data_IF_709766071875
#
_entry.id   IF_709766071875
#
_cell.length_a   1.000
_cell.length_b   1.000
_cell.length_c   1.000
_cell.angle_alpha   90.00
_cell.angle_beta   90.00
_cell.angle_gamma   90.00
#
_symmetry.space_group_name_H-M   'P 1'
#
loop_
_entity.id
_entity.type
_entity.pdbx_description
1 polymer ?
#
# COMPACT_ATOMS: atom_id res chain seq x y z
N UNK A 1 17.31 -4.40 29.61
CA UNK A 1 15.95 -4.11 30.44
C UNK A 1 15.92 -5.44 31.07
N UNK A 2 15.00 -5.08 32.42
CA UNK A 2 14.68 -6.47 33.27
C UNK A 2 13.00 -6.60 33.27
N UNK A 3 12.87 -4.92 33.49
CA UNK A 3 11.42 -4.88 33.19
C UNK A 3 10.93 -3.31 32.73
N UNK A 4 11.52 -3.05 31.63
CA UNK A 4 11.54 -1.74 30.73
C UNK A 4 11.54 -2.50 29.38
N UNK A 5 9.74 -2.44 28.85
CA UNK A 5 10.11 -2.77 27.60
C UNK A 5 11.15 -1.79 26.82
N UNK A 6 11.89 -2.57 26.01
CA UNK A 6 13.35 -2.04 25.05
C UNK A 6 12.22 -0.82 24.07
N UNK A 7 12.73 0.34 24.30
CA UNK A 7 12.71 1.38 23.52
C UNK A 7 12.19 1.18 22.40
N UNK A 8 13.45 0.33 21.38
CA UNK A 8 12.73 -0.31 19.95
C UNK A 8 11.47 -1.06 19.91
N UNK A 9 11.32 -1.83 20.93
CA UNK A 9 9.52 -2.68 20.83
C UNK A 9 8.34 -1.35 21.02
N UNK A 10 8.53 -0.88 22.11
CA UNK A 10 7.81 0.82 22.24
C UNK A 10 7.56 1.50 21.29
N UNK A 11 8.96 1.95 20.56
CA UNK A 11 8.70 2.32 18.67
C UNK A 11 8.03 1.69 17.96
N UNK A 12 8.32 0.20 17.62
CA UNK A 12 7.14 -0.46 16.93
C UNK A 12 5.99 -0.58 17.10
N UNK A 13 5.85 -0.80 18.36
CA UNK A 13 4.05 -0.19 18.63
C UNK A 13 3.59 0.84 18.21
N UNK A 14 3.94 1.94 18.56
CA UNK A 14 3.65 2.85 17.82
C UNK A 14 3.59 3.53 16.14
N UNK A 15 4.56 2.53 15.90
CA UNK A 15 4.65 2.35 14.30
C UNK A 15 3.75 1.88 13.87
N UNK A 16 3.43 0.61 14.38
CA UNK A 16 2.21 -0.52 14.02
C UNK A 16 0.82 0.02 14.26
N UNK A 17 0.62 1.50 15.40
CA UNK A 17 -0.66 1.78 15.61
C UNK A 17 -0.64 3.12 14.41
N UNK A 18 0.45 3.98 14.28
CA UNK A 18 0.14 5.04 13.44
C UNK A 18 -0.22 4.85 11.61
N UNK A 19 0.97 3.53 11.40
CA UNK A 19 0.56 3.07 10.19
C UNK A 19 -1.18 2.61 9.47
N UNK A 20 -1.99 2.03 11.05
CA UNK A 20 -2.95 1.46 10.95
C UNK A 20 -4.21 3.02 11.23
N UNK A 21 -3.68 3.96 11.67
CA UNK A 21 -4.44 5.42 11.95
C UNK A 21 -4.55 5.95 10.51
N UNK A 22 -3.17 5.82 9.87
CA UNK A 22 -3.00 6.38 8.44
C UNK A 22 -3.38 6.35 7.27
N UNK A 23 -3.80 4.78 7.20
CA UNK A 23 -3.72 3.87 5.63
C UNK A 23 -5.01 3.37 6.25
N UNK A 24 -5.44 2.73 7.81
CA UNK A 24 -6.74 2.30 7.93
C UNK A 24 -7.76 2.88 8.43
N UNK A 25 -7.61 4.21 8.40
CA UNK A 25 -8.74 5.19 9.34
C UNK A 25 -9.21 4.47 10.93
N UNK A 26 -8.42 3.71 11.64
CA UNK A 26 -8.49 3.52 12.45
C UNK A 26 -8.55 4.39 13.54
N UNK A 27 -9.46 4.87 14.79
CA UNK A 27 -9.05 5.44 15.81
C UNK A 27 -8.08 5.23 16.98
N UNK A 28 -7.42 5.66 17.33
CA UNK A 28 -5.71 5.46 18.20
C UNK A 28 -6.52 4.50 19.78
N UNK A 29 -7.38 5.17 20.07
CA UNK A 29 -8.12 4.17 20.97
C UNK A 29 -8.71 2.76 20.81
N UNK A 30 -9.11 2.61 19.48
CA UNK A 30 -9.44 1.21 18.94
C UNK A 30 -8.22 0.09 18.20
N UNK A 31 -7.50 0.87 18.26
CA UNK A 31 -5.84 0.08 17.96
C UNK A 31 -5.01 -0.29 19.28
N UNK A 32 -4.94 0.66 20.04
CA UNK A 32 -4.41 0.43 21.06
C UNK A 32 -5.70 -0.64 22.43
N UNK A 33 -6.84 -0.97 22.14
CA UNK A 33 -7.72 -1.93 22.62
C UNK A 33 -7.06 -2.89 22.03
N UNK A 34 -6.89 -3.05 20.72
CA UNK A 34 -7.06 -4.47 19.60
C UNK A 34 -5.46 -5.15 20.20
N UNK A 35 -6.26 -6.56 20.32
CA UNK A 35 -4.77 -7.41 20.42
C UNK A 35 -3.94 -7.26 19.64
N UNK A 36 -2.44 -7.37 19.91
CA UNK A 36 -1.18 -7.57 19.12
C UNK A 36 -1.35 -8.36 17.63
N UNK A 37 -1.88 -9.54 17.97
CA UNK A 37 -2.05 -10.36 16.69
C UNK A 37 -2.97 -10.06 15.25
N UNK A 38 -4.27 -9.42 16.07
CA UNK A 38 -5.29 -8.99 15.21
C UNK A 38 -4.84 -7.69 14.91
N UNK A 39 -4.03 -6.99 15.17
CA UNK A 39 -3.49 -5.54 14.79
C UNK A 39 -2.31 -5.94 13.24
N UNK A 40 -1.44 -6.76 13.60
CA UNK A 40 -0.07 -7.66 12.82
C UNK A 40 -1.26 -7.96 11.60
N UNK A 41 -2.46 -8.65 11.60
CA UNK A 41 -2.98 -9.56 10.54
C UNK A 41 -3.57 -8.13 9.62
N UNK A 42 -4.00 -7.12 10.35
CA UNK A 42 -4.13 -6.03 9.26
C UNK A 42 -3.34 -5.19 8.41
N UNK A 43 -2.50 -5.02 9.43
CA UNK A 43 -0.88 -4.34 8.77
C UNK A 43 -0.70 -5.20 7.52
N UNK A 44 -0.21 -6.44 7.69
CA UNK A 44 -0.27 -7.41 6.44
C UNK A 44 -1.19 -7.54 5.66
N UNK A 45 -2.56 -7.20 6.00
CA UNK A 45 -3.57 -7.32 4.75
C UNK A 45 -3.48 -5.52 3.95
N UNK A 46 -3.52 -4.67 4.55
CA UNK A 46 -3.20 -3.62 3.80
C UNK A 46 -2.01 -3.28 3.00
N UNK A 47 -0.55 -3.72 3.83
CA UNK A 47 0.51 -4.34 2.79
C UNK A 47 0.19 -5.12 1.73
N UNK A 48 -0.16 -5.87 1.82
CA UNK A 48 -0.81 -6.98 0.67
C UNK A 48 -2.01 -6.02 -0.41
N UNK A 49 -2.90 -5.23 -0.08
CA UNK A 49 -3.72 -4.64 -0.93
C UNK A 49 -2.93 -3.65 -1.60
N UNK A 50 -1.97 -2.61 -0.87
CA UNK A 50 -1.36 -1.72 -1.68
C UNK A 50 -0.48 -2.26 -2.85
N UNK A 51 0.41 -3.08 -2.50
CA UNK A 51 1.09 -4.05 -3.67
C UNK A 51 0.15 -4.62 -4.74
N UNK A 52 -1.01 -5.29 -3.96
CA UNK A 52 -2.03 -5.48 -5.06
C UNK A 52 -2.62 -3.89 -6.41
N UNK A 53 -2.79 -3.21 -5.69
CA UNK A 53 -2.59 -1.83 -6.24
C UNK A 53 -1.38 -1.17 -7.13
N UNK A 54 -0.70 -1.19 -6.66
CA UNK A 54 1.12 -1.08 -7.19
C UNK A 54 0.80 -1.75 -8.70
N UNK A 55 0.88 -3.04 -8.34
CA UNK A 55 1.01 -4.20 -9.33
C UNK A 55 0.13 -3.88 -10.47
N UNK A 56 -1.37 -3.24 -10.25
CA UNK A 56 -2.32 -3.06 -11.29
C UNK A 56 -2.04 -1.54 -11.92
N UNK A 57 -1.28 -0.88 -11.77
CA UNK A 57 -1.45 0.27 -11.86
C UNK A 57 -0.19 -0.03 -12.95
N UNK A 58 0.67 -0.34 -12.32
CA UNK A 58 2.00 -1.24 -12.96
C UNK A 58 1.51 -1.66 -14.74
N UNK A 59 1.02 -2.46 -14.82
CA UNK A 59 0.09 -3.62 -15.68
C UNK A 59 -0.33 -2.84 -16.45
N UNK A 60 -1.32 -1.59 -16.02
CA UNK A 60 -2.20 -0.49 -17.10
C UNK A 60 -1.07 0.17 -17.90
N UNK A 61 -0.22 0.79 -17.14
CA UNK A 61 0.83 1.64 -18.20
C UNK A 61 1.58 0.94 -18.80
N UNK A 62 1.79 -0.22 -18.73
CA UNK A 62 2.42 -1.14 -19.65
C UNK A 62 2.18 -1.58 -20.31
N UNK A 63 0.27 -1.70 -20.82
CA UNK A 63 -0.33 -1.60 -22.17
C UNK A 63 -0.75 -0.10 -22.89
N UNK A 64 -0.81 0.66 -22.19
CA UNK A 64 -1.05 1.83 -22.30
C UNK A 64 0.14 2.17 -23.81
N UNK A 65 1.30 1.77 -23.84
CA UNK A 65 2.15 2.07 -24.85
C UNK A 65 2.51 1.38 -25.85
N UNK A 66 1.18 1.09 -26.62
CA UNK A 66 0.76 1.07 -27.95
C UNK A 66 0.38 2.11 -28.69
N UNK A 67 1.41 3.35 -29.41
CA UNK A 67 0.93 3.62 -30.33
C UNK A 67 0.28 3.08 -31.84
N UNK A 68 -1.52 4.09 -31.09
CA UNK A 68 -2.04 2.92 -32.52
C UNK A 68 -1.63 4.04 -33.61
N UNK A 69 -0.61 2.68 -34.47
CA UNK A 69 -0.64 2.94 -35.66
C UNK A 69 -1.64 3.49 -36.75
N UNK A 70 -1.20 4.92 -36.95
CA UNK A 70 -2.13 5.60 -38.64
C UNK A 70 -2.48 4.96 -39.39
N UNK A 71 -3.05 3.96 -39.72
CA UNK A 71 -3.05 3.23 -41.23
C UNK A 71 -3.94 4.35 -41.68
N UNK A 72 -3.66 5.19 -42.75
CA UNK A 72 -3.73 5.28 -43.77
C UNK A 72 -3.96 6.98 -43.84
N UNK A 73 -3.28 7.51 -45.11
CA UNK A 73 -3.55 8.12 -46.05
C UNK A 73 -2.61 8.44 -47.25
N UNK A 74 -2.17 8.15 -48.03
CA UNK A 74 -0.92 8.53 -48.71
C UNK A 74 -2.22 9.08 -50.08
N UNK A 75 -1.68 10.15 -50.40
CA UNK A 75 -2.15 11.40 -51.16
C UNK A 75 -1.13 11.29 -52.39
N UNK A 76 -1.45 10.13 -53.95
CA UNK A 76 -0.71 10.73 -54.86
C UNK A 76 -0.94 11.75 -55.14
N UNK A 77 0.09 12.79 -55.16
CA UNK A 77 0.06 13.89 -56.36
C UNK A 77 0.28 13.59 -57.78
N UNK A 78 -0.41 13.58 -58.75
CA UNK A 78 0.46 13.54 -59.97
C UNK A 78 0.95 14.66 -60.79
#
# INVERSE_FOLDING_TARGET
>A
TFFGLNDAYIESVYEEAFQLKYYGGWSFFEVYNLPIRIRRWFLTRLIKQKHEEAEAINKQVGQTSTPQTNRGRTYNLK
#
